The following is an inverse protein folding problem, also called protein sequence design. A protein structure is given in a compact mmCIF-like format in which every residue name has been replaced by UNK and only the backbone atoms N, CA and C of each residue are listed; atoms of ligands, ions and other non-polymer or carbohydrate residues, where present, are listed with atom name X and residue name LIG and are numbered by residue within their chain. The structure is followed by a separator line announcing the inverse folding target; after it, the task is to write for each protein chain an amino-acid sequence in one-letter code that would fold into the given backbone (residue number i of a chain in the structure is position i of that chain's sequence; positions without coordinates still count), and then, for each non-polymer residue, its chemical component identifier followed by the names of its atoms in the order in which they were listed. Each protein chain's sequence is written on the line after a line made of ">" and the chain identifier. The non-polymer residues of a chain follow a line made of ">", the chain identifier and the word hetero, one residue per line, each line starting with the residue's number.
data_IF_913584623253
#
_entry.id   IF_913584623253
#
_cell.length_a   1.000
_cell.length_b   1.000
_cell.length_c   1.000
_cell.angle_alpha   90.00
_cell.angle_beta   90.00
_cell.angle_gamma   90.00
#
_symmetry.space_group_name_H-M   'P 1'
#
loop_
_entity.id
_entity.type
_entity.pdbx_description
1 polymer ?
#
# COMPACT_ATOMS: atom_id res chain seq x y z
N UNK A 1 -20.44 1.07 14.82
CA UNK A 1 -19.92 2.37 14.60
C UNK A 1 -18.17 2.05 14.46
N UNK A 2 -18.05 2.61 12.69
CA UNK A 2 -16.96 2.23 12.57
C UNK A 2 -16.11 3.48 13.04
N UNK A 3 -15.21 3.55 14.01
CA UNK A 3 -14.31 5.11 14.53
C UNK A 3 -13.61 5.29 13.18
N UNK A 4 -14.01 6.41 12.65
CA UNK A 4 -13.42 6.67 11.60
C UNK A 4 -11.88 7.34 11.75
N UNK A 5 -11.07 7.55 10.79
CA UNK A 5 -9.51 7.73 10.99
C UNK A 5 -9.99 8.88 10.13
N UNK A 6 -9.70 10.39 10.79
CA UNK A 6 -9.61 11.59 9.64
C UNK A 6 -8.35 12.00 9.19
N UNK A 7 -8.04 11.93 8.41
CA UNK A 7 -6.83 12.55 7.52
C UNK A 7 -7.37 13.73 6.62
N UNK A 8 -6.45 14.44 7.14
CA UNK A 8 -6.44 15.95 6.44
C UNK A 8 -5.10 16.92 5.88
N UNK A 9 -5.30 17.60 4.99
CA UNK A 9 -3.97 18.07 4.32
C UNK A 9 -3.82 19.05 4.88
N UNK A 10 -2.09 19.47 5.25
CA UNK A 10 -1.59 20.47 5.95
C UNK A 10 -0.47 20.91 4.84
N UNK A 11 -0.03 22.37 5.27
CA UNK A 11 1.37 22.48 4.09
C UNK A 11 2.48 21.16 4.21
N UNK A 12 2.68 20.63 4.71
CA UNK A 12 3.78 19.86 4.51
C UNK A 12 3.69 18.45 4.81
N UNK A 13 2.13 17.84 4.73
CA UNK A 13 1.77 16.61 4.76
C UNK A 13 -0.01 16.30 5.37
N UNK A 14 0.30 15.08 5.47
CA UNK A 14 -1.56 14.83 6.57
C UNK A 14 -1.29 14.83 8.04
N UNK A 15 -2.21 15.32 8.54
CA UNK A 15 -2.82 15.15 10.23
C UNK A 15 -3.65 13.56 10.36
N UNK A 16 -2.95 12.80 10.87
CA UNK A 16 -4.11 11.93 11.41
C UNK A 16 -4.49 12.07 12.46
N UNK A 17 -6.07 12.23 12.42
CA UNK A 17 -6.79 12.20 14.13
C UNK A 17 -6.98 11.14 14.64
N UNK A 18 -6.81 10.49 15.62
CA UNK A 18 -7.30 9.23 16.54
C UNK A 18 -6.39 8.41 16.88
N UNK A 19 -4.89 8.28 17.36
CA UNK A 19 -4.26 7.38 17.82
C UNK A 19 -4.97 7.05 19.52
N UNK A 20 -5.88 6.69 19.88
CA UNK A 20 -6.25 5.97 20.58
C UNK A 20 -7.90 5.88 20.54
N UNK A 21 -8.69 4.89 20.09
CA UNK A 21 -10.08 3.86 20.84
C UNK A 21 -10.68 4.98 21.23
N UNK A 22 -11.47 6.08 20.89
CA UNK A 22 -12.62 6.66 21.13
C UNK A 22 -12.30 7.99 21.77
N UNK A 23 -11.20 8.88 21.86
CA UNK A 23 -11.10 9.72 22.42
C UNK A 23 -9.85 10.68 21.42
N UNK A 24 -9.97 11.76 20.42
CA UNK A 24 -8.62 12.07 19.71
C UNK A 24 -7.41 13.06 20.96
N UNK A 25 -6.85 12.01 21.53
CA UNK A 25 -5.46 12.05 22.50
C UNK A 25 -4.12 12.83 21.93
N UNK A 26 -4.26 12.18 20.74
CA UNK A 26 -2.93 12.96 19.82
C UNK A 26 -2.94 13.36 18.24
N UNK A 27 -2.68 14.58 17.63
CA UNK A 27 -2.73 14.77 16.10
C UNK A 27 -1.44 14.03 15.77
N UNK A 28 -1.60 13.39 14.68
CA UNK A 28 -0.04 12.99 14.30
C UNK A 28 0.55 13.38 12.66
N UNK A 29 1.76 14.02 12.86
CA UNK A 29 1.86 14.40 11.24
C UNK A 29 2.29 13.17 10.56
N UNK A 30 1.81 13.36 9.19
CA UNK A 30 2.14 11.94 8.20
C UNK A 30 2.54 12.59 7.04
N UNK A 31 3.54 12.12 6.76
CA UNK A 31 4.47 12.85 5.74
C UNK A 31 3.87 11.91 3.86
N UNK A 32 3.39 10.80 4.58
CA UNK A 32 2.53 10.14 3.34
C UNK A 32 2.24 8.67 3.73
N UNK A 33 1.16 8.76 2.88
CA UNK A 33 0.43 7.56 3.40
C UNK A 33 0.20 6.33 2.52
N UNK A 34 0.44 5.01 2.34
CA UNK A 34 0.27 4.53 1.36
C UNK A 34 -0.58 2.96 1.58
N UNK A 35 -0.64 2.09 1.12
CA UNK A 35 -1.77 0.90 1.05
C UNK A 35 -0.79 -0.27 0.17
N UNK A 36 -0.68 -1.22 0.67
CA UNK A 36 -1.12 -2.95 0.22
C UNK A 36 -2.18 -3.34 0.08
N UNK A 37 -2.31 -4.48 -1.10
CA UNK A 37 -3.41 -5.03 -0.95
C UNK A 37 -2.77 -6.38 -1.45
N UNK A 38 -3.94 -7.91 -1.10
CA UNK A 38 -3.42 -8.86 -1.42
C UNK A 38 -4.48 -9.81 -2.13
N UNK A 39 -4.71 -10.04 -3.13
CA UNK A 39 -6.18 -10.79 -3.94
C UNK A 39 -6.58 -12.06 -3.20
N UNK A 40 -8.14 -12.22 -2.76
CA UNK A 40 -8.19 -13.53 -2.21
C UNK A 40 -8.32 -14.57 -3.32
N UNK A 41 -7.66 -15.84 -2.31
CA UNK A 41 -7.73 -16.64 -2.89
C UNK A 41 -8.05 -17.90 -2.15
N UNK A 42 -8.93 -19.10 -3.03
CA UNK A 42 -9.60 -20.36 -2.74
C UNK A 42 -10.32 -19.52 -1.56
N UNK A 43 -10.54 -20.42 -0.10
CA UNK A 43 -11.35 -20.17 1.01
C UNK A 43 -10.52 -18.63 1.38
N UNK A 44 -9.76 -18.24 1.66
CA UNK A 44 -8.71 -16.90 1.63
C UNK A 44 -9.67 -15.61 1.39
N UNK A 45 -9.98 -14.44 2.42
CA UNK A 45 -10.55 -13.31 1.88
C UNK A 45 -9.38 -12.39 1.09
N UNK A 46 -9.31 -11.60 0.24
CA UNK A 46 -8.57 -11.29 -0.39
C UNK A 46 -8.64 -9.53 1.32
N UNK A 47 -7.44 -8.75 1.49
CA UNK A 47 -6.95 -7.96 2.16
C UNK A 47 -6.13 -7.17 1.60
N UNK A 48 -6.49 -5.94 2.54
CA UNK A 48 -5.58 -4.36 2.54
C UNK A 48 -5.54 -3.87 3.16
N UNK A 49 -4.31 -3.20 3.49
CA UNK A 49 -3.71 -2.45 4.81
C UNK A 49 -3.11 -1.11 3.81
N UNK A 50 -3.57 -0.06 5.22
CA UNK A 50 -3.09 1.05 4.91
C UNK A 50 -2.38 1.87 5.91
N UNK A 51 -1.41 2.53 5.87
CA UNK A 51 -0.02 2.93 6.82
C UNK A 51 0.23 4.07 6.20
N UNK A 52 -0.03 5.36 7.24
CA UNK A 52 0.96 6.40 7.15
C UNK A 52 1.92 6.68 7.87
N UNK A 53 2.98 6.95 6.99
CA UNK A 53 4.76 7.18 7.85
C UNK A 53 4.84 8.42 8.14
N UNK A 54 5.05 8.45 9.52
CA UNK A 54 5.35 10.00 10.48
C UNK A 54 6.58 10.61 10.65
N UNK A 55 6.21 12.22 10.32
CA UNK A 55 7.00 13.07 9.88
C UNK A 55 8.14 13.35 10.89
N UNK A 56 8.07 12.82 12.02
CA UNK A 56 8.87 12.86 13.20
C UNK A 56 9.92 11.17 13.35
N UNK A 57 10.91 11.00 13.41
CA UNK A 57 11.51 9.84 13.69
C UNK A 57 11.63 9.61 14.95
N UNK A 58 11.49 8.38 15.33
CA UNK A 58 11.40 7.33 16.36
C UNK A 58 12.93 7.48 17.41
N UNK A 59 13.50 7.26 18.48
CA UNK A 59 14.68 7.19 18.72
C UNK A 59 16.01 6.20 18.75
N UNK A 60 15.27 5.03 17.30
CA UNK A 60 15.77 4.81 16.67
C UNK A 60 16.61 5.04 15.24
N UNK A 61 15.85 6.37 15.12
CA UNK A 61 16.21 7.00 13.52
C UNK A 61 14.78 6.45 12.43
N UNK A 62 14.66 5.68 12.53
CA UNK A 62 13.19 5.08 11.71
C UNK A 62 11.63 6.66 12.19
N UNK A 63 11.27 6.30 10.83
CA UNK A 63 10.18 7.23 11.03
C UNK A 63 8.63 6.01 11.03
N UNK A 64 8.38 6.13 12.23
CA UNK A 64 7.40 5.23 12.81
C UNK A 64 6.11 4.80 11.50
N UNK A 65 5.64 3.97 11.16
CA UNK A 65 4.48 4.00 10.23
C UNK A 65 3.31 3.57 11.33
N UNK A 66 2.12 4.93 11.15
CA UNK A 66 1.11 4.75 11.64
C UNK A 66 -0.02 3.30 11.34
N UNK A 67 -0.81 2.62 11.73
CA UNK A 67 -1.52 2.02 11.09
C UNK A 67 -3.04 2.71 11.07
N UNK A 68 -3.50 2.55 10.08
CA UNK A 68 -4.94 3.68 9.52
C UNK A 68 -5.99 3.31 9.14
N UNK A 69 -5.92 1.85 8.28
CA UNK A 69 -7.20 0.90 8.39
C UNK A 69 -6.64 -0.12 7.36
N UNK A 70 -7.66 -1.53 7.49
CA UNK A 70 -7.49 -2.61 7.05
C UNK A 70 -8.96 -3.18 6.91
N UNK A 71 -9.07 -3.69 6.01
CA UNK A 71 -10.85 -4.60 5.11
C UNK A 71 -10.21 -5.97 5.31
N UNK A 72 -10.85 -7.02 5.52
CA UNK A 72 -11.50 -8.06 4.43
C UNK A 72 -12.12 -8.26 3.72
N UNK A 73 -11.91 -8.68 2.68
CA UNK A 73 -13.52 -8.90 1.35
C UNK A 73 -13.21 -9.90 0.66
N UNK A 74 -13.76 -11.03 0.24
CA UNK A 74 -14.39 -12.32 -0.23
C UNK A 74 -13.93 -12.23 -1.64
N UNK A 75 -14.35 -10.93 -2.69
CA UNK A 75 -14.65 -11.34 -3.85
C UNK A 75 -13.34 -9.85 -4.50
N UNK A 76 -13.05 -10.15 -5.45
CA UNK A 76 -12.01 -8.97 -6.34
C UNK A 76 -13.15 -7.46 -6.69
N UNK A 77 -14.15 -7.64 -6.63
CA UNK A 77 -14.63 -6.54 -6.98
C UNK A 77 -14.89 -5.51 -5.69
N UNK A 78 -15.34 -6.21 -4.33
CA UNK A 78 -15.34 -5.51 -3.34
C UNK A 78 -14.60 -5.17 -2.61
N UNK A 79 -13.03 -5.63 -2.82
CA UNK A 79 -12.20 -5.34 -2.64
C UNK A 79 -11.39 -4.39 -2.76
N UNK A 80 -11.08 -4.22 -4.17
CA UNK A 80 -10.95 -3.13 -5.15
C UNK A 80 -11.91 -1.41 -4.76
N UNK A 81 -12.99 -1.99 -4.99
CA UNK A 81 -13.67 -0.34 -4.45
C UNK A 81 -13.37 -0.04 -3.02
N UNK A 82 -13.40 -0.99 -2.53
CA UNK A 82 -13.43 -0.86 -0.99
C UNK A 82 -11.94 -0.12 -0.99
N UNK A 83 -11.19 -0.94 -0.99
CA UNK A 83 -9.55 -0.54 -1.34
C UNK A 83 -8.97 1.28 -1.82
N UNK A 84 -10.38 1.33 -2.99
CA UNK A 84 -9.98 2.85 -4.03
C UNK A 84 -10.49 3.94 -2.68
N UNK A 85 -11.93 3.75 -2.11
CA UNK A 85 -12.49 4.29 -1.37
C UNK A 85 -12.18 5.25 -0.04
N UNK A 86 -11.05 4.12 0.29
CA UNK A 86 -10.23 3.81 1.77
C UNK A 86 -8.84 4.95 1.16
N UNK A 87 -8.45 4.54 -0.06
CA UNK A 87 -7.13 5.10 -0.16
C UNK A 87 -7.77 6.52 -0.91
N UNK A 88 -8.79 6.73 -1.56
CA UNK A 88 -9.30 8.58 -1.58
C UNK A 88 -9.33 9.14 -0.36
N UNK A 89 -10.03 8.60 0.40
CA UNK A 89 -10.54 9.43 1.70
C UNK A 89 -9.07 9.31 2.97
N UNK A 90 -8.30 8.79 2.49
CA UNK A 90 -7.09 8.67 3.26
C UNK A 90 -5.67 9.40 2.40
N UNK A 91 -5.77 9.98 0.99
CA UNK A 91 -5.31 10.42 0.19
C UNK A 91 -3.63 9.45 0.14
N UNK A 92 -4.08 8.11 -0.09
CA UNK A 92 -3.07 7.31 -0.48
C UNK A 92 -2.11 7.40 -1.26
N UNK A 93 -1.04 8.04 -1.53
CA UNK A 93 0.16 7.86 -2.92
C UNK A 93 0.45 6.75 -3.69
N UNK A 94 0.29 6.01 -3.34
CA UNK A 94 0.56 4.06 -3.38
C UNK A 94 -0.20 3.37 -3.00
N UNK A 95 -0.51 1.96 -4.10
CA UNK A 95 -1.09 0.88 -3.44
C UNK A 95 0.13 -0.03 -4.11
N UNK A 96 0.34 -1.12 -3.17
CA UNK A 96 1.13 -2.48 -3.78
C UNK A 96 0.40 -3.26 -3.96
N UNK A 97 0.72 -4.23 -5.18
CA UNK A 97 -0.22 -4.99 -5.54
C UNK A 97 0.49 -6.29 -5.92
N UNK A 98 0.75 -7.73 -6.15
CA UNK A 98 1.41 -8.58 -6.55
C UNK A 98 1.22 -8.81 -8.16
N UNK A 99 2.19 -8.53 -8.46
CA UNK A 99 1.81 -8.49 -10.25
C UNK A 99 1.72 -10.08 -10.99
N UNK A 100 1.82 -11.20 -9.79
CA UNK A 100 2.21 -12.98 -10.02
C UNK A 100 3.08 -13.17 -10.82
N UNK A 101 3.37 -14.07 -10.63
CA UNK A 101 4.76 -14.55 -11.31
C UNK A 101 4.25 -15.96 -12.40
N UNK A 102 3.19 -15.95 -12.12
CA UNK A 102 2.19 -17.06 -12.75
C UNK A 102 1.33 -16.60 -14.18
N UNK A 103 1.51 -16.84 -15.14
CA UNK A 103 0.61 -16.32 -16.80
C UNK A 103 -0.69 -16.33 -16.65
N UNK A 104 -1.65 -17.28 -15.41
CA UNK A 104 -3.06 -17.88 -15.16
C UNK A 104 -3.87 -17.26 -14.63
N UNK A 105 -3.40 -16.60 -13.21
CA UNK A 105 -4.51 -16.20 -12.10
C UNK A 105 -3.97 -15.25 -11.62
N UNK A 106 -2.93 -14.69 -10.90
CA UNK A 106 -2.18 -13.67 -10.50
C UNK A 106 -1.99 -12.14 -10.95
N UNK A 107 -2.26 -12.33 -12.22
CA UNK A 107 -1.85 -11.37 -13.25
C UNK A 107 -3.25 -10.67 -13.27
N UNK A 108 -4.14 -11.13 -13.07
CA UNK A 108 -5.39 -10.27 -13.44
C UNK A 108 -5.77 -10.04 -12.31
N UNK A 109 -5.25 -9.69 -10.83
CA UNK A 109 -5.89 -8.85 -10.17
C UNK A 109 -4.83 -7.59 -9.94
N UNK A 110 -3.57 -7.52 -10.33
CA UNK A 110 -2.98 -6.07 -10.70
C UNK A 110 -3.52 -5.46 -11.13
N UNK A 111 -3.34 -6.14 -12.27
CA UNK A 111 -4.73 -5.47 -13.81
C UNK A 111 -5.63 -4.90 -13.43
N UNK A 112 -6.57 -5.71 -12.65
CA UNK A 112 -7.91 -5.10 -12.03
C UNK A 112 -7.51 -3.72 -11.04
N UNK A 113 -6.68 -3.68 -10.13
CA UNK A 113 -6.54 -2.44 -9.49
C UNK A 113 -5.59 -1.24 -10.16
N UNK A 114 -5.21 -1.75 -11.21
CA UNK A 114 -4.69 -0.69 -11.64
C UNK A 114 -5.80 0.16 -12.95
N UNK A 115 -6.24 -1.21 -13.71
CA UNK A 115 -7.83 -0.89 -14.59
C UNK A 115 -8.62 0.22 -13.86
N UNK A 116 -8.97 -0.58 -12.10
CA UNK A 116 -9.97 0.64 -11.60
C UNK A 116 -9.17 2.16 -11.46
N UNK A 117 -8.21 2.08 -11.02
CA UNK A 117 -7.63 3.41 -11.30
C UNK A 117 -7.90 4.41 -12.07
N UNK A 118 -7.26 3.76 -13.33
CA UNK A 118 -7.60 4.66 -14.40
C UNK A 118 -8.75 4.55 -14.83
N UNK A 119 -9.72 3.88 -14.78
CA UNK A 119 -11.22 4.37 -14.74
C UNK A 119 -12.04 5.32 -13.65
N UNK A 120 -11.24 5.52 -12.44
CA UNK A 120 -11.92 6.30 -11.87
C UNK A 120 -11.23 7.61 -11.76
N UNK A 121 -9.67 7.38 -12.52
CA UNK A 121 -9.04 8.68 -12.27
C UNK A 121 -8.57 8.98 -11.17
N UNK A 122 -7.97 8.09 -10.37
CA UNK A 122 -7.39 8.47 -9.08
C UNK A 122 -6.08 9.01 -9.09
N UNK A 123 -6.03 10.15 -8.25
CA UNK A 123 -4.76 10.12 -8.12
C UNK A 123 -3.79 9.78 -7.12
N UNK A 124 -3.58 8.45 -7.64
CA UNK A 124 -2.57 7.38 -6.86
C UNK A 124 -1.82 6.88 -7.93
N UNK A 125 -0.77 6.57 -7.23
CA UNK A 125 0.09 4.71 -8.17
C UNK A 125 -0.15 3.81 -7.42
N UNK A 126 -0.31 2.82 -8.42
CA UNK A 126 -0.39 1.07 -8.24
C UNK A 126 1.36 0.89 -8.86
N UNK A 127 1.97 0.31 -7.55
CA UNK A 127 3.22 -0.34 -8.03
C UNK A 127 3.20 -1.75 -7.79
N UNK A 128 3.81 -2.65 -8.19
CA UNK A 128 4.01 -3.69 -7.82
C UNK A 128 4.72 -4.10 -6.88
N UNK A 129 4.01 -5.38 -6.00
CA UNK A 129 4.74 -4.81 -4.26
C UNK A 129 6.38 -5.40 -4.66
N UNK A 130 7.05 -4.93 -3.59
CA UNK A 130 8.56 -5.01 -3.31
C UNK A 130 8.65 -6.93 -2.49
N UNK A 131 9.31 -7.77 -2.36
CA UNK A 131 10.11 -8.45 -1.97
C UNK A 131 8.95 -9.33 -1.85
N UNK A 132 8.29 -9.92 -2.96
CA UNK A 132 6.86 -10.51 -3.08
C UNK A 132 7.97 -12.13 -3.36
N UNK A 133 8.43 -12.51 -3.33
CA UNK A 133 9.57 -13.36 -3.30
C UNK A 133 10.38 -14.10 -2.38
N UNK A 134 10.88 -12.63 -1.08
CA UNK A 134 11.76 -13.46 -0.48
C UNK A 134 10.88 -12.70 1.07
N UNK A 135 10.71 -14.14 1.51
CA UNK A 135 9.58 -14.19 2.68
C UNK A 135 10.71 -14.06 3.96
N UNK A 136 11.96 -14.19 4.00
CA UNK A 136 13.23 -14.45 5.24
C UNK A 136 12.75 -12.91 5.15
N UNK A 137 13.42 -12.31 3.63
CA UNK A 137 13.62 -10.58 3.68
C UNK A 137 12.67 -9.77 4.33
N UNK A 138 11.35 -10.23 4.40
CA UNK A 138 9.52 -9.33 4.79
C UNK A 138 9.99 -9.94 6.24
N UNK A 139 9.90 -10.57 6.53
CA UNK A 139 9.88 -11.43 8.22
C UNK A 139 11.33 -10.89 8.87
N UNK A 140 12.33 -10.38 8.13
CA UNK A 140 13.45 -9.70 9.29
C UNK A 140 12.89 -8.55 8.87
N UNK A 141 12.58 -7.65 8.06
CA UNK A 141 12.47 -6.35 8.00
C UNK A 141 10.94 -5.89 9.08
N UNK A 142 10.13 -6.69 9.20
CA UNK A 142 8.83 -7.03 10.31
C UNK A 142 8.72 -6.77 11.19
N UNK A 143 9.69 -8.07 11.55
CA UNK A 143 10.70 -8.09 13.01
C UNK A 143 11.75 -6.83 13.73
N UNK A 144 12.37 -6.50 12.32
CA UNK A 144 13.18 -5.11 13.02
C UNK A 144 12.21 -3.77 13.62
N UNK A 145 11.23 -3.60 12.51
CA UNK A 145 10.71 -2.42 12.40
C UNK A 145 9.57 -2.70 13.93
N UNK A 146 9.24 -3.41 14.25
CA UNK A 146 8.35 -4.01 15.73
C UNK A 146 9.10 -3.78 16.92
N UNK A 147 10.66 -4.08 16.98
CA UNK A 147 11.67 -4.62 17.87
C UNK A 147 11.86 -2.21 18.39
N UNK A 148 11.76 -2.05 17.14
CA UNK A 148 12.30 -0.74 16.81
C UNK A 148 11.35 0.69 17.54
N UNK A 149 10.41 0.01 17.70
CA UNK A 149 8.83 1.25 17.74
C UNK A 149 8.64 1.76 16.37
N UNK A 150 8.76 0.81 15.49
CA UNK A 150 8.50 1.52 13.87
C UNK A 150 7.43 1.45 13.53
N UNK A 151 6.44 0.61 14.19
CA UNK A 151 4.86 0.14 13.32
C UNK A 151 3.70 0.87 14.86
N UNK A 152 3.35 1.60 14.88
CA UNK A 152 2.49 1.89 15.83
C UNK A 152 0.75 1.37 15.62
N UNK A 153 0.47 0.29 16.00
CA UNK A 153 -0.76 -0.33 16.23
C UNK A 153 -1.75 0.46 17.78
N UNK A 154 -2.46 0.12 17.09
CA UNK A 154 -4.00 0.40 18.09
C UNK A 154 -4.12 -0.55 19.19
N UNK A 155 -4.12 0.18 20.58
CA UNK A 155 -3.79 -0.93 21.35
C UNK A 155 -5.29 -1.88 22.07
N UNK A 156 -6.87 -0.98 21.75
CA UNK A 156 -7.88 -1.87 22.03
C UNK A 156 -8.34 -2.67 20.68
N UNK A 157 -8.23 -2.12 19.79
CA UNK A 157 -8.85 -3.20 18.50
C UNK A 157 -8.00 -4.22 18.70
N UNK A 158 -8.27 -5.89 18.05
CA UNK A 158 -8.41 -6.97 17.94
C UNK A 158 -8.32 -6.57 16.05
N UNK A 159 -7.25 -6.28 15.25
CA UNK A 159 -6.86 -6.01 14.08
C UNK A 159 -7.19 -7.43 13.23
N UNK A 160 -6.72 -8.07 11.93
CA UNK A 160 -6.50 -8.80 11.74
C UNK A 160 -5.06 -9.03 11.51
N UNK A 161 -4.22 -7.82 11.46
CA UNK A 161 -3.04 -7.75 11.60
C UNK A 161 -2.37 -8.86 12.68
N UNK A 162 -3.08 -7.62 13.78
CA UNK A 162 -2.19 -8.05 15.02
C UNK A 162 -2.51 -9.80 14.95
N UNK A 163 -4.30 -10.31 14.90
CA UNK A 163 -4.13 -11.61 15.14
C UNK A 163 -3.13 -12.74 14.06
N UNK A 164 -2.81 -12.07 12.84
CA UNK A 164 -1.69 -13.20 12.02
C UNK A 164 -0.48 -12.54 12.31
N UNK A 165 0.07 -11.59 13.14
CA UNK A 165 1.12 -11.21 13.80
C UNK A 165 1.43 -11.56 15.20
N UNK A 166 0.73 -12.17 15.58
CA UNK A 166 0.97 -13.12 17.01
C UNK A 166 2.51 -13.54 17.04
N UNK A 167 3.20 -13.84 18.16
CA UNK A 167 4.64 -14.31 17.85
C UNK A 167 4.60 -15.65 17.49
N UNK A 168 3.93 -16.84 18.06
CA UNK A 168 3.70 -18.09 17.67
C UNK A 168 3.63 -18.42 16.24
N UNK A 169 3.09 -17.22 15.43
CA UNK A 169 2.66 -17.36 14.07
C UNK A 169 3.68 -16.56 12.88
N UNK A 170 4.80 -16.14 13.78
CA UNK A 170 5.57 -15.36 12.84
C UNK A 170 6.79 -16.51 12.82
N UNK A 171 7.16 -17.90 13.35
CA UNK A 171 8.03 -18.50 13.34
C UNK A 171 7.99 -19.56 12.18
N UNK A 172 6.09 -19.81 11.68
CA UNK A 172 5.89 -20.67 11.40
C UNK A 172 5.40 -20.22 10.00
N UNK A 173 5.89 -19.61 9.41
CA UNK A 173 5.33 -18.80 7.92
C UNK A 173 6.34 -19.06 6.71
N UNK A 174 6.05 -20.42 6.29
CA UNK A 174 7.87 -20.79 5.84
C UNK A 174 7.51 -20.53 4.19
N UNK A 175 6.11 -20.23 3.25
CA UNK A 175 5.73 -20.19 2.13
C UNK A 175 5.38 -19.46 1.77
N UNK A 176 6.21 -18.38 0.77
CA UNK A 176 5.06 -17.32 -0.04
C UNK A 176 3.49 -17.61 -0.83
N UNK A 177 3.46 -19.04 -0.88
CA UNK A 177 2.01 -19.15 -1.21
C UNK A 177 1.54 -19.76 -0.33
N UNK A 178 1.43 -19.48 0.99
CA UNK A 178 0.65 -19.28 2.20
C UNK A 178 -0.37 -18.22 2.20
N UNK A 179 -1.29 -18.33 1.22
CA UNK A 179 -2.09 -17.69 0.86
C UNK A 179 -3.00 -17.11 2.26
N UNK A 180 -3.20 -17.87 3.51
CA UNK A 180 -3.61 -17.95 4.50
C UNK A 180 -3.04 -16.36 5.40
N UNK A 181 -1.54 -15.98 4.74
CA UNK A 181 -1.04 -15.10 5.82
C UNK A 181 -1.42 -13.55 4.45
N UNK A 182 -2.32 -13.20 4.53
CA UNK A 182 -2.23 -12.02 3.27
C UNK A 182 -2.40 -10.71 4.14
N UNK A 183 -2.19 -10.79 5.38
CA UNK A 183 -2.18 -9.81 6.05
C UNK A 183 -0.89 -9.31 6.52
N UNK A 184 0.15 -10.48 6.83
CA UNK A 184 1.45 -10.32 6.73
C UNK A 184 2.46 -10.17 5.34
N UNK A 185 1.48 -10.18 4.72
CA UNK A 185 1.88 -10.27 3.38
C UNK A 185 1.56 -8.72 2.68
N UNK A 186 0.80 -8.31 3.01
CA UNK A 186 0.43 -6.36 2.55
C UNK A 186 1.53 -6.00 3.51
N UNK A 187 1.61 -6.41 5.16
CA UNK A 187 2.11 -5.45 5.90
C UNK A 187 4.22 -5.82 5.01
N UNK A 188 4.60 -6.92 4.44
CA UNK A 188 5.94 -7.11 4.00
C UNK A 188 5.65 -6.07 3.05
N UNK A 189 4.78 -5.94 1.86
CA UNK A 189 4.81 -5.18 1.04
C UNK A 189 5.05 -3.58 1.32
N UNK A 190 4.13 -3.14 2.43
CA UNK A 190 4.22 -2.16 2.86
C UNK A 190 5.44 -1.24 3.09
N UNK A 191 6.75 -2.22 4.23
CA UNK A 191 7.33 -1.98 4.89
C UNK A 191 8.36 -1.92 3.72
N UNK A 192 8.51 -3.32 3.13
CA UNK A 192 9.71 -3.16 1.91
C UNK A 192 10.00 -1.54 0.65
N UNK A 193 8.47 -1.71 0.86
CA UNK A 193 7.86 -0.15 -0.33
C UNK A 193 8.13 0.96 0.60
N UNK A 194 8.14 1.46 1.80
CA UNK A 194 8.67 2.48 1.83
C UNK A 194 10.17 2.62 2.18
N UNK A 195 10.83 1.79 2.30
CA UNK A 195 12.42 1.25 2.37
C UNK A 195 13.09 1.85 1.30
N UNK A 196 12.29 0.62 0.01
CA UNK A 196 13.07 1.09 -1.54
C UNK A 196 12.22 2.67 -2.11
N UNK A 197 11.34 3.00 -1.58
CA UNK A 197 10.82 4.08 -2.12
C UNK A 197 10.63 5.42 -1.00
N UNK A 198 11.61 5.83 -0.29
CA UNK A 198 11.28 7.04 0.64
C UNK A 198 9.86 7.44 0.23
N UNK A 199 9.26 8.47 1.20
CA UNK A 199 8.57 9.45 0.56
C UNK A 199 9.67 10.83 0.03
N UNK A 200 9.18 11.81 -0.71
CA UNK A 200 10.57 12.75 -1.67
C UNK A 200 11.35 13.59 -0.24
N UNK A 201 9.98 13.81 0.77
CA UNK A 201 10.25 14.87 2.00
C UNK A 201 11.76 14.26 2.40
N UNK A 202 11.68 12.86 2.15
CA UNK A 202 13.11 12.19 2.84
C UNK A 202 14.13 11.82 1.96
N UNK A 203 13.96 11.77 0.85
CA UNK A 203 14.93 12.17 -0.21
C UNK A 203 15.70 13.05 -0.70
N UNK A 204 15.26 14.28 0.18
CA UNK A 204 16.22 15.17 -0.34
C UNK A 204 17.75 15.61 0.16
N UNK A 205 18.34 14.20 0.55
CA UNK A 205 19.59 14.09 0.61
C UNK A 205 20.00 12.73 -0.55
N UNK A 206 19.24 12.37 -1.66
CA UNK A 206 19.96 11.75 -2.53
C UNK A 206 18.93 11.77 -4.23
N UNK A 207 20.06 11.86 -4.83
CA UNK A 207 19.90 12.16 -6.37
C UNK A 207 18.67 11.22 -6.88
N UNK A 208 17.58 11.32 -8.14
CA UNK A 208 16.37 11.01 -8.17
C UNK A 208 16.92 9.43 -8.88
N UNK A 209 17.12 8.22 -8.13
CA UNK A 209 16.56 7.28 -8.85
C UNK A 209 15.22 6.88 -8.89
N UNK A 210 14.34 6.98 -10.39
CA UNK A 210 12.94 6.52 -10.23
C UNK A 210 12.23 7.34 -11.47
N UNK A 211 12.46 7.31 -12.00
CA UNK A 211 11.66 8.08 -13.74
C UNK A 211 12.58 7.29 -14.81
N UNK A 212 13.30 6.17 -14.85
CA UNK A 212 13.12 5.73 -15.95
C UNK A 212 12.41 4.28 -16.15
N UNK A 213 11.89 3.97 -15.29
CA UNK A 213 10.39 2.83 -15.10
C UNK A 213 9.29 2.93 -15.25
N UNK A 214 8.67 4.70 -15.79
CA UNK A 214 7.19 4.94 -15.83
C UNK A 214 7.20 4.58 -17.60
N UNK A 215 8.65 4.49 -18.37
CA UNK A 215 8.62 4.55 -19.63
C UNK A 215 8.13 3.22 -20.31
N UNK A 216 7.71 2.26 -19.38
CA UNK A 216 7.52 0.53 -20.26
C UNK A 216 6.18 0.83 -20.33
N UNK A 217 5.84 1.56 -21.67
CA UNK A 217 4.81 1.58 -22.73
C UNK A 217 3.56 0.14 -22.42
N UNK A 218 2.46 -0.06 -21.79
CA UNK A 218 1.42 -0.62 -22.12
C UNK A 218 1.12 -0.78 -22.88
N UNK A 219 1.36 -1.96 -24.32
CA UNK A 219 0.88 -1.73 -25.67
C UNK A 219 -0.72 -1.14 -25.66
N UNK A 220 -0.97 0.20 -26.01
CA UNK A 220 -2.09 0.30 -26.51
C UNK A 220 -3.06 -0.85 -27.32
N UNK A 221 -4.27 -1.67 -27.17
CA UNK A 221 -4.72 -2.55 -28.05
C UNK A 221 -4.71 -1.67 -29.24
N UNK A 222 -5.29 -2.44 -30.30
CA UNK A 222 -5.41 -1.59 -31.74
C UNK A 222 -6.74 -0.78 -31.74
N UNK A 223 -7.45 -0.39 -31.58
CA UNK A 223 -8.40 0.61 -31.66
C UNK A 223 -8.54 2.26 -31.97
N UNK A 224 -8.58 2.24 -33.34
CA UNK A 224 -8.46 3.40 -34.24
C UNK A 224 -7.37 4.49 -34.74
N UNK A 225 -6.98 2.77 -35.58
CA UNK A 225 -6.52 3.98 -36.72
C UNK A 225 -7.62 4.42 -37.66
N UNK A 226 -7.67 5.93 -37.23
CA UNK A 226 -8.17 7.03 -38.67
C UNK A 226 -7.82 8.15 -37.48
N UNK A 227 -6.84 9.03 -37.70
CA UNK A 227 -6.94 10.67 -37.27
C UNK A 227 -5.87 10.83 -37.73
N UNK A 228 -4.58 10.60 -38.39
CA UNK A 228 -3.44 11.03 -38.85
C UNK A 228 -3.78 12.54 -39.82
N UNK A 229 -3.70 13.57 -39.26
CA UNK A 229 -3.02 14.78 -40.02
C UNK A 229 -3.77 14.93 -41.60
N UNK A 230 -4.42 16.38 -40.65
CA UNK A 230 -4.17 17.90 -42.17
C UNK A 230 -3.88 18.80 -40.85
N UNK A 231 -2.74 19.01 -40.80
CA UNK A 231 -2.18 20.50 -40.35
C UNK A 231 -1.10 21.00 -41.44
N UNK A 232 -0.89 21.94 -42.11
CA UNK A 232 -1.84 22.98 -42.66
C UNK A 232 -1.62 23.61 -44.26
N UNK A 233 -1.89 24.86 -44.33
CA UNK A 233 -0.66 26.15 -45.06
C UNK A 233 -1.23 27.16 -44.81
N UNK A 234 -0.60 28.09 -44.16
CA UNK A 234 -0.38 29.23 -44.03
C UNK A 234 1.01 29.43 -44.21
N UNK A 235 1.45 30.59 -46.09
CA UNK A 235 2.39 30.37 -47.43
C UNK A 235 2.53 29.39 -48.09
#
# INVERSE_FOLDING_TARGET
>A
MKDVLYIQRFADGFLANCINDKDVKQQVAIIETRGAVVSPIDEHPGYYLFFGMTKHPNIFKKHPLLFLCEAEHTTHGQLIEALFNDASRMKASVIYSNRGSSRKQQAGFYRDVWTHRVRQNVPLRVMPAPSVKDVDYGRGIIQDWTREDAIVRPKKRRTVLARQMTEEMREQVVDPAEDRWYAFHALRYLIAGFIKDPPLSLRAHSTPWGDRFDDISVPASPIGQQAGNRLGAWT
#
